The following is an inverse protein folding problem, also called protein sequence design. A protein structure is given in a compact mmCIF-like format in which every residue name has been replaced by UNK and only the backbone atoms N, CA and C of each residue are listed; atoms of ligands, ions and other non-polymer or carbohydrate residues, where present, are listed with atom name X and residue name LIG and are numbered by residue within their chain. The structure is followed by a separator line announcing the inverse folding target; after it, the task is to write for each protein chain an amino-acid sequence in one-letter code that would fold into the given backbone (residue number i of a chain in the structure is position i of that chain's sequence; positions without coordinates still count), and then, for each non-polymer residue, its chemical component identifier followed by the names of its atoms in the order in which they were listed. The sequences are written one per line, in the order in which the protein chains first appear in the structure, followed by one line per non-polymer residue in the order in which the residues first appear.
data_IF_042850035398
#
_entry.id   IF_042850035398
#
_cell.length_a   1.000
_cell.length_b   1.000
_cell.length_c   1.000
_cell.angle_alpha   90.00
_cell.angle_beta   90.00
_cell.angle_gamma   90.00
#
_symmetry.space_group_name_H-M   'P 1'
#
loop_
_entity.id
_entity.type
_entity.pdbx_description
1 polymer ?
#
# COMPACT_ATOMS: atom_id res chain seq x y z
N UNK A 1 -32.34 -1.77 -6.89
CA UNK A 1 -31.54 -2.28 -7.76
C UNK A 1 -30.08 -2.94 -7.82
N UNK A 2 -29.69 -4.02 -8.26
CA UNK A 2 -28.17 -4.70 -8.23
C UNK A 2 -27.42 -3.84 -8.28
N UNK A 3 -26.13 -3.44 -8.01
CA UNK A 3 -25.21 -3.00 -8.34
C UNK A 3 -24.91 -3.91 -9.72
N UNK A 4 -24.22 -3.52 -10.73
CA UNK A 4 -23.22 -4.34 -11.79
C UNK A 4 -22.27 -4.88 -11.07
N UNK A 5 -22.02 -6.29 -10.77
CA UNK A 5 -20.92 -7.38 -9.94
C UNK A 5 -19.88 -6.81 -11.12
N UNK A 6 -18.82 -5.74 -11.74
CA UNK A 6 -17.81 -6.08 -12.51
C UNK A 6 -17.15 -7.19 -12.29
N UNK A 7 -17.40 -8.19 -12.88
CA UNK A 7 -16.12 -9.74 -12.88
C UNK A 7 -14.56 -9.32 -12.53
N UNK A 8 -14.27 -8.55 -11.73
CA UNK A 8 -13.20 -8.79 -11.81
C UNK A 8 -11.72 -10.01 -12.72
N UNK A 9 -12.07 -9.89 -13.79
CA UNK A 9 -11.02 -10.61 -14.37
C UNK A 9 -9.61 -10.95 -13.86
N UNK A 10 -9.15 -11.62 -13.13
CA UNK A 10 -7.52 -12.07 -12.56
C UNK A 10 -6.70 -11.27 -13.96
N UNK A 11 -5.69 -10.28 -13.28
CA UNK A 11 -4.57 -10.03 -14.54
C UNK A 11 -3.43 -11.00 -14.28
N UNK A 12 -2.99 -10.88 -15.79
CA UNK A 12 -2.23 -11.74 -15.95
C UNK A 12 -0.88 -10.82 -15.61
N UNK A 13 -0.15 -10.99 -14.90
CA UNK A 13 1.57 -10.31 -14.49
C UNK A 13 2.07 -10.34 -15.29
N UNK A 14 2.89 -9.38 -16.10
CA UNK A 14 4.07 -9.11 -16.77
C UNK A 14 5.22 -9.42 -15.99
N UNK A 15 6.25 -10.58 -16.57
CA UNK A 15 7.38 -10.58 -15.93
C UNK A 15 8.47 -8.98 -15.67
N UNK A 16 9.04 -9.52 -14.31
CA UNK A 16 10.05 -8.36 -13.55
C UNK A 16 11.10 -8.16 -15.46
N UNK A 17 11.38 -7.23 -15.29
CA UNK A 17 12.47 -6.37 -15.83
C UNK A 17 13.94 -6.23 -15.06
N UNK A 18 15.09 -6.78 -15.67
CA UNK A 18 16.55 -6.45 -15.18
C UNK A 18 17.14 -5.83 -15.66
N UNK A 19 18.54 -5.82 -15.94
CA UNK A 19 19.64 -5.26 -16.32
C UNK A 19 19.81 -5.74 -17.59
N UNK A 20 19.63 -6.70 -17.93
CA UNK A 20 19.14 -7.86 -19.63
C UNK A 20 18.68 -7.61 -20.05
N UNK A 21 17.36 -6.70 -19.65
CA UNK A 21 15.48 -7.18 -20.32
C UNK A 21 16.30 -5.71 -21.14
N UNK A 22 15.35 -5.97 -22.55
CA UNK A 22 15.19 -4.93 -23.53
C UNK A 22 14.10 -3.61 -23.11
N UNK A 23 14.84 -2.20 -23.87
CA UNK A 23 13.63 -1.66 -23.04
C UNK A 23 12.19 -1.55 -24.02
N UNK A 24 11.18 -1.74 -23.40
CA UNK A 24 9.83 -1.74 -23.96
C UNK A 24 9.71 -0.29 -24.82
N UNK A 25 9.29 -0.03 -26.37
CA UNK A 25 9.03 1.08 -26.71
C UNK A 25 8.45 2.29 -26.41
N UNK A 26 9.40 3.15 -26.21
CA UNK A 26 8.96 4.54 -25.37
C UNK A 26 7.86 5.53 -26.17
N UNK A 27 7.36 6.25 -25.56
CA UNK A 27 6.32 7.18 -26.39
C UNK A 27 5.53 6.62 -27.35
N UNK A 28 5.20 5.82 -28.02
CA UNK A 28 4.58 4.95 -28.70
C UNK A 28 3.02 5.28 -28.71
N UNK A 29 2.54 5.97 -27.67
CA UNK A 29 1.26 6.56 -27.42
C UNK A 29 0.80 5.39 -26.51
N UNK A 30 1.24 4.14 -26.37
CA UNK A 30 1.04 3.50 -25.09
C UNK A 30 1.33 3.65 -23.46
N UNK A 31 -0.10 3.70 -22.78
CA UNK A 31 0.34 4.55 -21.42
C UNK A 31 0.68 3.22 -20.34
N UNK A 32 2.09 3.53 -19.70
CA UNK A 32 3.02 2.78 -19.03
C UNK A 32 3.27 3.01 -17.56
N UNK A 33 2.55 2.40 -16.80
CA UNK A 33 3.04 2.35 -14.97
C UNK A 33 4.41 1.70 -14.73
N UNK A 34 5.49 2.27 -14.79
CA UNK A 34 6.62 1.39 -14.69
C UNK A 34 6.57 1.74 -12.30
N UNK A 35 7.09 0.22 -12.16
CA UNK A 35 6.58 0.28 -11.19
C UNK A 35 7.90 -1.01 -9.94
N UNK A 36 7.85 -1.56 -9.10
CA UNK A 36 8.22 -2.74 -8.84
C UNK A 36 6.86 -3.34 -7.83
N UNK A 37 6.73 -4.66 -7.91
CA UNK A 37 5.95 -5.48 -7.54
C UNK A 37 5.99 -5.71 -5.74
N UNK A 38 6.94 -4.96 -5.28
CA UNK A 38 6.94 -5.60 -3.90
C UNK A 38 7.09 -3.97 -3.10
N UNK A 39 7.22 -2.54 -4.08
CA UNK A 39 7.42 -1.62 -3.43
C UNK A 39 5.79 -1.08 -3.19
N UNK A 40 5.84 -0.89 -1.90
CA UNK A 40 4.16 -0.29 -1.15
C UNK A 40 3.86 0.76 -1.74
N UNK A 41 5.30 1.83 -1.96
CA UNK A 41 4.79 3.11 -2.68
C UNK A 41 4.13 2.42 -4.20
N UNK A 42 4.90 2.08 -4.73
CA UNK A 42 4.35 1.84 -6.07
C UNK A 42 2.91 1.13 -6.36
N UNK A 43 2.85 -0.05 -4.90
CA UNK A 43 1.03 -0.73 -4.81
C UNK A 43 0.16 0.36 -4.91
N UNK A 44 0.45 1.71 -4.33
CA UNK A 44 -0.86 2.49 -4.40
C UNK A 44 -1.45 2.89 -5.68
N UNK A 45 -0.65 2.96 -6.37
CA UNK A 45 -0.87 3.25 -8.02
C UNK A 45 -1.39 2.40 -8.78
N UNK A 46 -1.23 0.95 -8.10
CA UNK A 46 -1.81 -0.44 -8.67
C UNK A 46 -3.14 -0.26 -8.21
N UNK A 47 -3.07 0.07 -6.97
CA UNK A 47 -4.57 -0.25 -6.17
C UNK A 47 -6.01 0.45 -7.34
N UNK A 48 -5.23 1.86 -7.14
CA UNK A 48 -5.75 3.08 -7.68
C UNK A 48 -5.81 2.69 -9.58
N UNK A 49 -5.50 2.10 -10.06
CA UNK A 49 -5.25 1.66 -11.82
C UNK A 49 -6.76 0.73 -11.62
N UNK A 50 -6.57 -0.54 -10.60
CA UNK A 50 -7.45 -1.47 -10.42
C UNK A 50 -8.94 -1.08 -10.06
N UNK A 51 -8.71 -0.25 -9.22
CA UNK A 51 -10.34 0.58 -9.06
C UNK A 51 -10.87 1.38 -9.99
N UNK A 52 -10.40 1.68 -11.01
CA UNK A 52 -10.53 2.63 -11.40
C UNK A 52 -11.03 1.89 -13.00
N UNK A 53 -10.81 0.52 -13.10
CA UNK A 53 -10.59 0.02 -14.43
C UNK A 53 -9.85 0.49 -15.42
N UNK A 54 -8.73 0.60 -14.84
CA UNK A 54 -7.61 1.06 -15.79
C UNK A 54 -7.35 0.01 -16.51
N UNK A 55 -7.06 -1.09 -16.32
CA UNK A 55 -5.68 -2.15 -16.83
C UNK A 55 -5.81 -2.52 -18.26
N UNK A 56 -6.72 -2.28 -18.97
CA UNK A 56 -6.59 -2.50 -20.37
C UNK A 56 -5.84 -1.28 -20.86
N UNK A 57 -5.94 0.22 -20.36
CA UNK A 57 -5.74 1.49 -20.44
C UNK A 57 -4.47 1.47 -19.94
N UNK A 58 -3.81 1.43 -18.60
CA UNK A 58 -2.78 1.40 -18.35
C UNK A 58 -1.83 0.13 -18.25
N UNK A 59 -0.38 -0.03 -18.69
CA UNK A 59 -0.05 -1.76 -18.98
C UNK A 59 1.08 -0.88 -17.80
N UNK A 60 1.33 -2.39 -17.32
CA UNK A 60 2.60 -2.13 -15.83
C UNK A 60 3.73 -2.90 -16.23
N UNK A 61 4.54 -1.81 -15.90
CA UNK A 61 5.78 -2.08 -16.22
C UNK A 61 6.87 -2.46 -15.55
N UNK A 62 7.33 -3.65 -14.54
CA UNK A 62 7.88 -4.18 -13.50
C UNK A 62 9.38 -3.83 -13.80
N UNK A 63 10.21 -2.72 -12.69
CA UNK A 63 11.33 -2.36 -12.51
C UNK A 63 11.67 -2.69 -11.46
N UNK A 64 12.62 -3.57 -11.43
CA UNK A 64 13.64 -3.70 -10.68
C UNK A 64 14.50 -3.00 -9.86
N UNK A 65 13.93 -2.36 -8.89
CA UNK A 65 14.38 -0.94 -7.48
C UNK A 65 16.24 -1.26 -7.14
N UNK A 66 16.14 -1.97 -7.39
CA UNK A 66 17.97 -2.31 -6.59
C UNK A 66 18.52 -2.15 -7.98
N UNK A 67 18.12 -2.11 -9.08
CA UNK A 67 18.61 -2.16 -10.32
C UNK A 67 17.91 -1.09 -11.74
N UNK A 68 17.61 -0.04 -11.47
CA UNK A 68 16.65 0.92 -11.87
C UNK A 68 17.36 1.26 -13.07
N UNK A 69 16.68 1.66 -14.09
CA UNK A 69 16.93 2.65 -15.24
C UNK A 69 17.22 4.45 -14.35
N UNK A 70 17.54 4.93 -15.39
CA UNK A 70 18.16 6.28 -14.76
C UNK A 70 16.83 7.39 -15.47
N UNK A 71 15.92 7.29 -15.76
CA UNK A 71 15.22 8.05 -16.28
C UNK A 71 13.59 8.57 -15.76
N UNK A 72 13.76 8.00 -14.30
CA UNK A 72 12.09 8.12 -14.11
C UNK A 72 11.43 9.37 -13.26
N UNK A 73 12.22 10.20 -12.53
CA UNK A 73 11.85 11.00 -11.84
C UNK A 73 11.14 12.61 -11.66
N UNK A 74 10.34 12.82 -12.85
CA UNK A 74 10.22 14.10 -12.98
C UNK A 74 8.55 14.78 -13.29
N UNK A 75 7.33 14.31 -13.11
CA UNK A 75 6.30 14.87 -13.37
C UNK A 75 5.30 14.02 -12.82
N UNK A 76 4.58 14.74 -11.76
CA UNK A 76 3.27 13.94 -12.20
C UNK A 76 1.89 14.63 -10.32
N UNK A 77 1.15 15.40 -10.44
CA UNK A 77 -0.11 14.68 -9.86
C UNK A 77 -0.74 16.72 -9.01
N UNK A 78 -2.05 17.06 -9.35
CA UNK A 78 -2.70 17.74 -9.11
C UNK A 78 -4.43 17.72 -8.12
N UNK A 79 -4.85 18.15 -7.64
CA UNK A 79 -5.95 18.26 -6.30
C UNK A 79 -7.64 18.21 -6.50
N UNK A 80 -8.05 17.61 -5.38
CA UNK A 80 -9.42 17.42 -5.25
C UNK A 80 -10.58 18.17 -4.74
N UNK A 81 -11.65 18.07 -4.86
CA UNK A 81 -12.93 19.32 -4.62
C UNK A 81 -13.78 19.02 -3.21
N UNK A 82 -13.55 18.56 -2.17
CA UNK A 82 -13.92 18.60 -1.09
C UNK A 82 -13.35 19.35 0.46
N UNK A 83 -13.37 20.44 1.15
CA UNK A 83 -12.84 21.25 1.47
C UNK A 83 -13.06 19.76 3.52
N UNK A 84 -13.75 19.40 3.82
CA UNK A 84 -13.55 19.15 5.54
C UNK A 84 -12.83 17.75 5.28
N UNK A 85 -13.19 16.89 4.05
CA UNK A 85 -12.15 15.67 3.87
C UNK A 85 -11.15 15.69 3.63
N UNK A 86 -10.80 16.72 2.63
CA UNK A 86 -9.69 17.10 2.38
C UNK A 86 -8.30 17.30 2.90
N UNK A 87 -8.80 18.51 4.08
CA UNK A 87 -7.94 19.25 5.11
C UNK A 87 -7.77 17.61 6.32
N UNK A 88 -8.63 16.62 6.32
CA UNK A 88 -8.27 15.81 7.03
C UNK A 88 -7.48 14.72 6.48
N UNK A 89 -7.61 14.47 4.95
CA UNK A 89 -6.96 13.47 3.97
C UNK A 89 -5.37 13.73 3.87
N UNK A 90 -5.22 15.70 4.24
CA UNK A 90 -3.85 15.99 3.83
C UNK A 90 -3.51 16.08 5.06
N UNK A 91 -4.14 16.02 6.62
CA UNK A 91 -3.24 15.66 7.91
C UNK A 91 -3.05 14.35 8.16
N UNK A 92 -4.15 13.53 7.49
CA UNK A 92 -3.32 12.03 7.37
C UNK A 92 -2.46 11.68 5.80
N UNK A 93 -2.02 11.99 4.92
CA UNK A 93 -0.98 12.11 4.21
C UNK A 93 -0.12 12.63 4.99
N UNK A 94 0.56 13.91 5.56
CA UNK A 94 1.36 14.26 6.32
C UNK A 94 1.61 12.78 7.54
N UNK A 95 1.04 12.59 7.95
CA UNK A 95 0.76 11.32 8.80
C UNK A 95 2.04 10.25 8.68
N UNK A 96 1.26 9.96 7.44
CA UNK A 96 1.54 8.49 7.12
C UNK A 96 3.12 8.62 7.15
N UNK A 97 4.18 9.62 6.84
CA UNK A 97 5.67 9.15 6.76
C UNK A 97 6.14 8.74 8.09
N UNK A 98 5.14 9.85 9.04
CA UNK A 98 5.92 9.45 10.41
C UNK A 98 5.24 8.03 11.02
N UNK A 99 4.03 7.94 10.83
CA UNK A 99 3.75 6.55 11.47
C UNK A 99 4.85 5.69 10.80
N UNK A 100 4.92 5.72 9.09
CA UNK A 100 6.53 4.74 8.66
C UNK A 100 7.41 4.54 8.98
N UNK A 101 7.84 5.96 9.40
CA UNK A 101 8.76 6.12 10.48
C UNK A 101 9.12 5.58 11.95
N UNK A 102 8.17 5.41 12.29
CA UNK A 102 7.76 4.53 13.62
C UNK A 102 8.16 3.33 13.38
N UNK A 103 6.96 3.15 12.85
CA UNK A 103 7.34 1.49 12.78
C UNK A 103 8.11 0.51 11.81
N UNK A 104 8.66 1.48 11.00
CA UNK A 104 10.03 0.87 10.46
C UNK A 104 11.09 0.96 11.29
N UNK A 105 11.17 1.72 12.04
CA UNK A 105 12.17 2.25 13.42
C UNK A 105 12.34 1.15 13.89
N UNK A 106 11.04 0.53 14.91
CA UNK A 106 10.91 -0.55 15.61
C UNK A 106 10.74 -2.02 15.33
N UNK A 107 10.53 -2.05 14.17
CA UNK A 107 10.55 -3.46 13.29
C UNK A 107 12.60 -3.66 13.36
N UNK A 108 13.30 -2.46 12.59
CA UNK A 108 14.37 -2.74 12.48
C UNK A 108 15.28 -2.64 13.74
N UNK A 109 14.73 -2.20 15.17
CA UNK A 109 15.51 -2.40 16.59
C UNK A 109 15.55 -3.52 16.99
N UNK A 110 16.52 -4.50 17.20
CA UNK A 110 16.43 -5.33 18.18
C UNK A 110 15.27 -5.40 19.45
N UNK A 111 15.12 -4.01 19.75
CA UNK A 111 14.22 -3.92 21.19
C UNK A 111 12.60 -4.28 21.41
N UNK A 112 12.05 -4.41 22.00
CA UNK A 112 10.69 -5.17 21.92
C UNK A 112 10.02 -3.86 21.68
N UNK A 113 8.82 -3.98 21.46
CA UNK A 113 7.95 -2.45 21.07
C UNK A 113 7.62 -2.07 21.70
N UNK A 114 8.29 -0.77 21.58
CA UNK A 114 7.79 0.18 22.48
C UNK A 114 6.62 0.95 21.98
N UNK A 115 6.20 1.33 23.45
CA UNK A 115 5.04 2.39 24.01
C UNK A 115 4.58 3.36 22.86
N UNK A 116 5.60 3.91 21.77
CA UNK A 116 5.68 5.12 20.40
C UNK A 116 4.62 3.93 19.32
N UNK A 117 4.88 2.56 19.32
CA UNK A 117 4.20 1.98 17.96
C UNK A 117 2.76 1.66 18.77
N UNK A 118 2.66 2.14 19.61
CA UNK A 118 0.83 2.17 20.40
C UNK A 118 0.77 3.20 20.13
N UNK A 119 0.99 4.13 20.29
CA UNK A 119 0.62 5.28 20.56
C UNK A 119 0.32 5.47 19.03
N UNK A 120 1.23 5.66 18.17
CA UNK A 120 1.04 5.29 16.43
C UNK A 120 -0.37 5.07 16.05
N UNK A 121 -0.21 3.90 16.32
CA UNK A 121 -1.59 2.80 15.68
C UNK A 121 -3.37 3.41 16.53
N UNK A 122 -2.88 3.72 18.15
CA UNK A 122 -3.69 4.35 18.72
C UNK A 122 -3.75 5.70 18.05
N UNK A 123 -3.27 6.25 17.16
CA UNK A 123 -3.90 7.51 16.22
C UNK A 123 -4.19 6.94 15.32
N UNK A 124 -4.15 5.85 14.88
CA UNK A 124 -4.75 5.67 13.66
C UNK A 124 -6.31 4.93 14.13
N UNK A 125 -6.41 4.20 14.88
CA UNK A 125 -7.72 3.46 15.39
C UNK A 125 -8.52 4.55 15.89
N UNK A 126 -8.29 5.89 16.51
CA UNK A 126 -8.91 7.40 16.56
C UNK A 126 -9.48 8.23 14.48
N UNK A 127 -8.52 8.21 14.09
CA UNK A 127 -8.81 8.08 12.89
C UNK A 127 -9.76 7.39 12.03
N UNK A 128 -9.44 6.74 12.09
CA UNK A 128 -10.64 5.55 11.59
C UNK A 128 -12.02 5.64 12.03
N UNK A 129 -12.44 6.40 13.38
CA UNK A 129 -13.41 6.72 13.95
C UNK A 129 -13.84 7.78 13.95
N UNK A 130 -13.56 8.74 13.21
CA UNK A 130 -13.76 10.15 13.03
C UNK A 130 -15.45 9.90 11.79
N UNK A 131 -15.27 9.17 11.11
CA UNK A 131 -16.57 9.22 10.11
C UNK A 131 -17.33 8.04 10.16
N UNK A 132 -18.62 8.01 10.13
CA UNK A 132 -19.61 6.67 10.88
C UNK A 132 -20.41 6.43 9.64
N UNK A 133 -20.30 7.05 8.70
CA UNK A 133 -20.93 6.56 6.86
C UNK A 133 -19.64 5.68 6.59
N UNK A 134 -18.67 5.01 6.97
CA UNK A 134 -18.27 3.41 6.85
C UNK A 134 -17.24 3.36 7.80
N UNK A 135 -16.55 1.92 7.19
CA UNK A 135 -14.65 1.41 7.81
C UNK A 135 -13.63 2.12 7.69
N UNK A 136 -13.72 2.69 6.68
CA UNK A 136 -12.53 3.39 5.88
C UNK A 136 -12.31 5.22 6.45
N UNK A 137 -10.99 5.59 6.38
CA UNK A 137 -10.31 6.64 6.91
C UNK A 137 -11.38 7.56 6.63
N UNK A 138 -12.16 8.05 5.51
CA UNK A 138 -13.39 9.12 5.41
C UNK A 138 -14.30 8.45 5.31
N UNK A 139 -14.55 7.51 5.90
CA UNK A 139 -16.14 6.44 5.80
C UNK A 139 -16.29 5.70 4.66
N UNK A 140 -16.08 6.03 3.58
CA UNK A 140 -15.67 5.52 2.19
C UNK A 140 -14.49 5.06 1.73
N UNK A 141 -14.15 4.06 0.92
CA UNK A 141 -13.18 4.02 0.41
C UNK A 141 -12.43 5.18 -0.37
N UNK A 142 -11.35 5.08 -0.04
CA UNK A 142 -10.65 6.56 -0.61
C UNK A 142 -8.95 6.26 -1.23
N UNK A 143 -8.56 7.19 -1.44
CA UNK A 143 -6.74 7.60 -1.90
C UNK A 143 -6.28 7.05 -0.34
N UNK A 144 -6.97 8.03 0.63
CA UNK A 144 -6.14 7.78 2.09
C UNK A 144 -5.82 6.03 2.67
N UNK A 145 -6.73 5.34 2.46
CA UNK A 145 -6.99 3.71 2.64
C UNK A 145 -6.23 3.25 1.61
N UNK A 146 -5.60 3.59 0.17
CA UNK A 146 -4.89 3.10 -0.57
C UNK A 146 -3.53 3.93 -0.14
N UNK A 147 -3.20 4.85 0.82
CA UNK A 147 -1.69 5.64 0.66
C UNK A 147 -1.30 4.58 1.93
N UNK A 148 -2.42 4.07 2.85
CA UNK A 148 -1.81 3.36 4.07
C UNK A 148 -1.94 1.80 3.90
N UNK A 149 -3.08 1.40 3.08
CA UNK A 149 -2.97 0.01 2.81
C UNK A 149 -1.63 -0.96 2.75
N UNK A 150 -0.67 -0.80 1.85
CA UNK A 150 0.92 -1.43 1.50
C UNK A 150 1.49 -1.29 2.53
N UNK A 151 1.55 -0.15 3.21
CA UNK A 151 2.58 0.25 4.42
C UNK A 151 1.77 -0.94 5.78
N UNK A 152 0.55 -0.57 5.93
CA UNK A 152 -0.29 -1.21 6.87
C UNK A 152 0.06 -3.10 7.03
N UNK A 153 -0.30 -3.47 5.56
CA UNK A 153 -0.10 -4.89 5.40
C UNK A 153 1.14 -5.59 5.69
N UNK A 154 2.18 -4.43 5.38
CA UNK A 154 3.32 -5.07 5.75
C UNK A 154 3.76 -5.38 7.04
N UNK A 155 3.46 -4.41 8.21
CA UNK A 155 3.24 -4.58 8.84
C UNK A 155 2.80 -5.25 9.70
N UNK A 156 1.16 -5.86 9.42
CA UNK A 156 1.02 -6.50 10.17
C UNK A 156 1.21 -7.87 10.09
N UNK A 157 1.66 -8.21 9.04
CA UNK A 157 2.86 -9.39 8.64
C UNK A 157 4.22 -9.68 9.65
N UNK A 158 4.99 -8.63 9.58
CA UNK A 158 5.83 -8.73 9.74
C UNK A 158 6.31 -8.14 11.54
N UNK A 159 5.46 -7.51 11.85
CA UNK A 159 5.17 -7.43 13.49
C UNK A 159 4.67 -8.61 14.37
N UNK A 160 3.56 -9.10 13.26
CA UNK A 160 3.68 -10.57 13.85
C UNK A 160 4.42 -11.38 13.77
N UNK A 161 5.38 -11.86 12.82
CA UNK A 161 6.24 -12.68 12.73
C UNK A 161 7.84 -12.06 13.29
N UNK A 162 8.31 -11.32 13.11
CA UNK A 162 9.60 -10.66 13.80
C UNK A 162 9.36 -10.14 15.44
N UNK A 163 8.23 -9.58 15.61
CA UNK A 163 8.23 -9.04 17.39
C UNK A 163 7.32 -9.43 18.02
N UNK A 164 6.53 -10.92 17.40
CA UNK A 164 4.46 -11.23 18.05
C UNK A 164 4.20 -10.20 18.49
N UNK A 165 3.92 -9.01 17.69
CA UNK A 165 3.32 -8.04 18.30
C UNK A 165 1.77 -7.84 17.35
N UNK A 166 0.75 -8.15 17.47
CA UNK A 166 -0.78 -8.20 16.98
C UNK A 166 -0.81 -6.47 16.56
N UNK A 167 -0.93 -5.91 15.96
CA UNK A 167 -1.03 -4.84 15.19
C UNK A 167 -2.50 -3.95 15.65
N UNK A 168 -3.69 -5.05 15.36
CA UNK A 168 -4.81 -5.00 15.70
C UNK A 168 -5.35 -5.27 17.03
N UNK A 169 -4.88 -5.83 17.92
CA UNK A 169 -5.16 -6.21 19.66
C UNK A 169 -5.47 -4.87 20.07
N UNK A 170 -6.95 -4.88 20.26
CA UNK A 170 -6.88 -3.60 21.43
C UNK A 170 -7.72 -2.42 20.27
N UNK A 171 -7.66 -3.08 18.65
CA UNK A 171 -7.98 -2.22 17.49
C UNK A 171 -9.28 -2.42 16.63
N UNK A 172 -9.98 -2.33 17.35
CA UNK A 172 -11.48 -3.13 15.88
C UNK A 172 -11.22 -2.12 15.65
N UNK A 173 -11.24 -0.82 14.85
CA UNK A 173 -11.98 -0.55 13.97
C UNK A 173 -10.64 -0.83 12.67
N UNK A 174 -9.33 -0.75 13.17
CA UNK A 174 -8.28 -0.91 12.50
C UNK A 174 -8.34 -2.52 12.06
N UNK A 175 -9.04 -3.53 12.64
CA UNK A 175 -9.09 -4.90 12.60
C UNK A 175 -10.11 -4.96 11.32
N UNK A 176 -11.41 -4.22 11.83
CA UNK A 176 -12.69 -4.16 10.81
C UNK A 176 -11.88 -3.24 9.16
N UNK A 177 -11.17 -2.59 9.27
CA UNK A 177 -10.72 -2.01 8.27
C UNK A 177 -9.53 -2.86 7.51
N UNK A 178 -8.73 -3.53 7.78
CA UNK A 178 -8.09 -4.62 7.23
C UNK A 178 -9.10 -5.93 6.68
N UNK A 179 -10.23 -6.15 7.28
CA UNK A 179 -11.45 -7.52 7.15
C UNK A 179 -12.07 -6.28 5.48
N UNK A 180 -12.16 -5.20 5.60
CA UNK A 180 -13.07 -4.68 4.57
C UNK A 180 -12.30 -3.98 3.47
N UNK A 181 -10.85 -3.93 3.47
CA UNK A 181 -9.67 -3.80 2.51
C UNK A 181 -9.91 -5.32 1.91
N UNK A 182 -9.55 -6.52 2.48
CA UNK A 182 -9.54 -7.58 1.93
C UNK A 182 -10.82 -8.22 1.10
N UNK A 183 -11.88 -7.94 1.15
CA UNK A 183 -12.97 -7.71 0.15
C UNK A 183 -12.78 -6.77 -0.99
N UNK A 184 -12.02 -6.17 -1.20
CA UNK A 184 -12.04 -5.15 -2.23
C UNK A 184 -10.64 -6.04 -3.42
N UNK A 185 -11.25 -6.49 -4.63
CA UNK A 185 -10.80 -6.94 -5.53
C UNK A 185 -9.43 -6.50 -6.26
N UNK A 186 -9.61 -5.00 -6.23
CA UNK A 186 -8.75 -4.51 -6.91
C UNK A 186 -7.57 -4.44 -6.26
N UNK A 187 -7.28 -4.40 -4.43
CA UNK A 187 -6.77 -4.57 -3.82
C UNK A 187 -6.12 -5.46 -3.59
N UNK A 188 -6.68 -6.78 -3.11
CA UNK A 188 -6.39 -7.94 -3.30
C UNK A 188 -5.59 -8.41 -4.65
N UNK A 189 -5.24 -8.51 -5.47
CA UNK A 189 -5.08 -8.32 -6.74
C UNK A 189 -3.45 -7.93 -7.00
N UNK A 190 -3.48 -6.98 -5.90
CA UNK A 190 -2.09 -6.17 -5.67
C UNK A 190 -1.35 -6.77 -4.24
N UNK A 191 -1.98 -7.62 -3.84
CA UNK A 191 -0.78 -8.21 -2.74
C UNK A 191 0.12 -9.49 -2.95
N UNK A 192 1.30 -9.19 -2.32
CA UNK A 192 2.59 -10.20 -2.67
C UNK A 192 2.28 -11.27 -1.77
N UNK A 193 2.60 -12.47 -1.91
CA UNK A 193 3.08 -13.45 -0.70
C UNK A 193 3.59 -13.26 -0.05
N UNK A 194 2.93 -13.44 1.31
CA UNK A 194 3.41 -12.81 2.68
C UNK A 194 4.86 -13.54 3.05
N UNK A 195 5.01 -14.64 2.59
CA UNK A 195 6.28 -15.35 2.88
C UNK A 195 7.72 -14.63 1.87
N UNK A 196 7.16 -14.26 0.43
CA UNK A 196 8.54 -13.35 -0.44
C UNK A 196 8.35 -11.88 0.82
N UNK A 197 7.65 -11.69 1.14
CA UNK A 197 7.56 -10.08 2.04
C UNK A 197 8.40 -10.41 3.11
N UNK A 198 8.00 -11.60 3.86
CA UNK A 198 9.29 -11.91 4.95
C UNK A 198 10.50 -12.06 4.72
N UNK A 199 10.32 -13.17 3.98
CA UNK A 199 11.93 -13.37 3.27
C UNK A 199 12.64 -12.16 2.89
N UNK A 200 12.18 -11.62 1.86
CA UNK A 200 12.94 -10.31 1.43
C UNK A 200 13.06 -9.10 2.68
N UNK A 201 12.35 -8.88 3.56
CA UNK A 201 12.57 -8.10 4.35
C UNK A 201 13.34 -8.59 5.60
N UNK A 202 13.43 -10.06 5.64
CA UNK A 202 14.46 -10.67 6.99
C UNK A 202 15.54 -10.48 5.86
N UNK A 203 15.86 -10.71 5.10
CA UNK A 203 16.96 -9.98 4.36
C UNK A 203 17.84 -9.15 4.53
N UNK A 204 17.04 -8.00 4.26
CA UNK A 204 16.79 -7.03 4.72
C UNK A 204 17.54 -6.29 5.70
N UNK A 205 16.62 -6.64 6.95
CA UNK A 205 17.07 -6.60 8.22
C UNK A 205 18.40 -7.18 8.87
N UNK A 206 18.81 -7.96 7.62
CA UNK A 206 20.30 -8.98 8.63
C UNK A 206 19.86 -10.24 9.58
N UNK A 207 18.13 -10.09 9.52
CA UNK A 207 17.97 -11.33 10.46
C UNK A 207 17.98 -12.68 9.38
N UNK A 208 18.84 -13.16 8.82
CA UNK A 208 18.92 -13.83 8.41
C UNK A 208 18.39 -15.26 8.79
N UNK A 209 17.18 -16.38 8.29
CA UNK A 209 17.18 -17.42 9.10
C UNK A 209 18.11 -18.47 8.86
#
# INVERSE_FOLDING_TARGET
MATPTTSFLKEVLPPVLDSTSQPPTLFDGTTRLYMCYTCPFAQRTWITRNCKGLQEKIKLVPIDLQNRPAWYKEKVYPPNKDPAKRLFAEELFSYADSLNKIMFTALSSKEDVGDEVGAALDKVEDALSKFDDGPFFLGQFSLVDIAYAPFMERYQILFSDVKNYDITKGRPKLALWFEELNKIDAYVQTRRDPQELLAHTKKRLGQIA
#
